data_IF_788921906029
#
_entry.id   IF_788921906029
#
_cell.length_a   1.000
_cell.length_b   1.000
_cell.length_c   1.000
_cell.angle_alpha   90.00
_cell.angle_beta   90.00
_cell.angle_gamma   90.00
#
_symmetry.space_group_name_H-M   'P 1'
#
loop_
_entity.id
_entity.type
_entity.pdbx_description
1 polymer ?
#
# COMPACT_ATOMS: atom_id res chain seq x y z
N UNK A 1 -7.43 28.19 -8.29
CA UNK A 1 -7.06 26.75 -8.21
C UNK A 1 -8.55 25.89 -7.64
N UNK A 2 -9.00 25.31 -8.59
CA UNK A 2 -9.63 24.49 -8.98
C UNK A 2 -9.79 23.19 -7.89
N UNK A 3 -10.21 22.98 -7.04
CA UNK A 3 -10.30 21.96 -5.74
C UNK A 3 -10.77 20.40 -6.75
N UNK A 4 -10.04 19.87 -7.69
CA UNK A 4 -10.46 18.39 -8.46
C UNK A 4 -11.94 17.80 -7.01
N UNK A 5 -13.10 17.69 -7.62
CA UNK A 5 -13.67 16.68 -5.92
C UNK A 5 -13.63 15.47 -7.11
N UNK A 6 -12.78 14.63 -5.84
CA UNK A 6 -12.58 13.17 -5.68
C UNK A 6 -13.81 12.50 -6.91
N UNK A 7 -13.58 11.69 -8.23
CA UNK A 7 -14.80 11.40 -8.68
C UNK A 7 -15.75 10.59 -8.60
N UNK A 8 -17.30 10.48 -8.71
CA UNK A 8 -17.86 8.84 -8.02
C UNK A 8 -17.14 8.08 -8.68
N UNK A 9 -16.19 7.75 -9.62
CA UNK A 9 -15.58 6.70 -10.16
C UNK A 9 -14.08 6.11 -9.37
N UNK A 10 -13.82 7.63 -8.69
CA UNK A 10 -12.52 6.75 -7.68
C UNK A 10 -13.06 7.21 -6.42
N UNK A 11 -14.46 7.30 -5.84
CA UNK A 11 -14.80 7.31 -4.43
C UNK A 11 -15.24 5.34 -4.75
N UNK A 12 -15.78 4.75 -5.42
CA UNK A 12 -16.30 3.74 -5.51
C UNK A 12 -14.62 2.94 -5.57
N UNK A 13 -14.15 3.00 -6.66
CA UNK A 13 -12.61 2.09 -6.98
C UNK A 13 -11.94 2.00 -5.42
N UNK A 14 -12.02 3.09 -4.44
CA UNK A 14 -11.99 3.18 -2.93
C UNK A 14 -12.39 2.18 -2.41
N UNK A 15 -13.50 2.64 -2.55
CA UNK A 15 -14.61 1.28 -1.64
C UNK A 15 -14.20 -0.08 -1.89
N UNK A 16 -14.83 -0.01 -3.16
CA UNK A 16 -14.16 -1.09 -3.16
C UNK A 16 -12.92 -1.90 -2.95
N UNK A 17 -12.15 -1.33 -3.52
CA UNK A 17 -10.67 -1.70 -3.20
C UNK A 17 -10.55 -1.78 -1.32
N UNK A 18 -10.45 -0.87 -0.57
CA UNK A 18 -10.90 -1.33 0.61
C UNK A 18 -11.48 -2.41 1.34
N UNK A 19 -12.64 -2.75 0.80
CA UNK A 19 -13.03 -4.05 0.80
C UNK A 19 -12.44 -5.34 0.35
N UNK A 20 -11.64 -5.27 -0.80
CA UNK A 20 -10.30 -6.28 -1.68
C UNK A 20 -8.95 -6.33 -0.10
N UNK A 21 -8.95 -5.41 0.00
CA UNK A 21 -7.79 -5.39 0.91
C UNK A 21 -7.97 -5.43 2.58
N UNK A 22 -9.13 -5.99 2.60
CA UNK A 22 -9.72 -6.12 4.27
C UNK A 22 -10.04 -7.72 3.89
N UNK A 23 -10.36 -8.45 2.76
CA UNK A 23 -11.16 -9.62 2.48
C UNK A 23 -12.36 -9.74 2.33
N UNK A 24 -13.03 -8.91 2.90
CA UNK A 24 -14.57 -8.60 2.38
C UNK A 24 -14.27 -9.18 0.78
N UNK A 25 -14.22 -8.53 -0.05
CA UNK A 25 -13.99 -9.03 -1.30
C UNK A 25 -12.76 -10.29 -1.91
N UNK A 26 -12.88 -11.97 -1.68
CA UNK A 26 -12.00 -12.63 -1.45
C UNK A 26 -11.22 -12.66 -2.66
N UNK A 27 -10.19 -12.92 -2.52
CA UNK A 27 -9.18 -13.13 -3.75
C UNK A 27 -9.74 -14.44 -4.48
N UNK A 28 -10.18 -14.51 -5.93
CA UNK A 28 -10.45 -15.03 -6.86
C UNK A 28 -12.27 -14.98 -6.88
N UNK A 29 -12.70 -13.93 -6.19
CA UNK A 29 -14.19 -13.87 -6.12
C UNK A 29 -14.83 -12.80 -7.43
N UNK A 30 -15.89 -13.40 -8.18
CA UNK A 30 -16.40 -12.48 -9.09
C UNK A 30 -17.06 -11.39 -8.16
N UNK A 31 -16.80 -10.02 -9.65
CA UNK A 31 -17.86 -8.78 -8.89
C UNK A 31 -19.30 -8.36 -9.88
N UNK A 32 -20.31 -8.89 -9.90
CA UNK A 32 -21.44 -8.72 -10.64
C UNK A 32 -21.50 -7.05 -10.83
N UNK A 33 -21.37 -6.68 -12.20
CA UNK A 33 -21.48 -5.35 -12.56
C UNK A 33 -22.73 -5.00 -11.91
N UNK A 34 -23.90 -5.47 -12.66
CA UNK A 34 -25.16 -5.04 -12.28
C UNK A 34 -25.69 -5.26 -10.95
N UNK A 35 -25.18 -6.28 -10.33
CA UNK A 35 -26.09 -5.90 -8.72
C UNK A 35 -24.79 -5.11 -7.92
N UNK A 36 -23.48 -4.69 -7.98
CA UNK A 36 -22.63 -3.47 -7.16
C UNK A 36 -23.54 -2.70 -7.70
N UNK A 37 -23.93 -2.16 -9.07
CA UNK A 37 -24.02 -0.69 -9.28
C UNK A 37 -25.64 -0.27 -9.04
N UNK A 38 -26.44 -1.85 -8.61
CA UNK A 38 -28.01 -1.18 -7.88
C UNK A 38 -27.37 -1.44 -6.56
N UNK A 39 -26.29 -1.94 -5.62
CA UNK A 39 -26.26 -2.29 -4.66
C UNK A 39 -25.38 -0.63 -3.57
N UNK A 40 -24.63 0.31 -4.81
CA UNK A 40 -24.35 1.05 -4.72
C UNK A 40 -25.09 2.19 -4.78
N UNK A 41 -25.61 1.81 -5.74
CA UNK A 41 -26.85 3.39 -6.05
C UNK A 41 -26.49 3.91 -6.78
N UNK A 42 -25.33 3.33 -7.72
CA UNK A 42 -24.66 4.18 -9.22
C UNK A 42 -24.66 3.58 -10.16
N UNK A 43 -24.44 4.43 -11.55
CA UNK A 43 -24.21 3.75 -12.41
C UNK A 43 -23.43 2.90 -12.89
N UNK A 44 -24.18 2.01 -13.80
CA UNK A 44 -22.69 0.72 -14.39
C UNK A 44 -21.41 1.53 -14.88
N UNK A 45 -21.66 2.34 -15.52
CA UNK A 45 -21.18 3.39 -16.93
C UNK A 45 -19.58 3.81 -15.15
N UNK A 46 -20.46 4.38 -14.47
CA UNK A 46 -19.42 5.04 -13.20
C UNK A 46 -18.61 3.50 -12.13
N UNK A 47 -19.15 2.60 -12.21
CA UNK A 47 -18.55 0.91 -11.91
C UNK A 47 -17.60 0.78 -12.60
N UNK A 48 -18.44 0.81 -13.99
CA UNK A 48 -16.84 0.25 -14.99
C UNK A 48 -15.97 1.23 -15.06
N UNK A 49 -15.82 2.63 -14.61
CA UNK A 49 -14.50 3.25 -14.45
C UNK A 49 -14.15 2.83 -13.33
N UNK A 50 -14.26 2.83 -11.92
CA UNK A 50 -14.30 2.19 -11.17
C UNK A 50 -13.54 0.46 -11.20
N UNK A 51 -13.94 -0.12 -11.70
CA UNK A 51 -13.21 -0.80 -12.35
C UNK A 51 -11.75 -1.26 -12.90
N UNK A 52 -11.69 0.06 -14.07
CA UNK A 52 -10.73 0.17 -14.64
C UNK A 52 -9.58 0.81 -13.73
N UNK A 53 -9.87 1.47 -12.52
CA UNK A 53 -9.00 1.89 -11.74
C UNK A 53 -8.06 1.14 -10.73
N UNK A 54 -9.04 0.06 -10.52
CA UNK A 54 -9.17 -1.06 -9.56
C UNK A 54 -7.87 -1.84 -10.39
N UNK A 55 -8.48 -2.10 -11.80
CA UNK A 55 -7.40 -2.76 -12.94
C UNK A 55 -5.86 -2.33 -12.89
N UNK A 56 -5.99 -1.15 -13.20
CA UNK A 56 -4.77 -0.55 -12.94
C UNK A 56 -3.74 -0.73 -11.65
N UNK A 57 -4.15 -1.12 -10.63
CA UNK A 57 -4.06 -0.63 -9.31
C UNK A 57 -3.59 -2.63 -9.38
N UNK A 58 -3.84 -3.29 -10.02
CA UNK A 58 -4.10 -4.84 -10.35
C UNK A 58 -4.67 -5.59 -8.76
N UNK A 59 -5.38 -4.96 -8.44
CA UNK A 59 -6.63 -5.31 -7.62
C UNK A 59 -7.63 -6.31 -8.40
N UNK A 60 -7.91 -6.42 -9.47
CA UNK A 60 -8.94 -7.36 -10.22
C UNK A 60 -8.50 -7.23 -11.40
N UNK A 61 -9.01 -8.15 -12.22
CA UNK A 61 -9.03 -8.52 -13.60
C UNK A 61 -9.84 -8.18 -14.58
N UNK A 62 -10.30 -7.77 -15.60
CA UNK A 62 -11.62 -7.64 -16.19
C UNK A 62 -11.38 -8.97 -17.27
N UNK A 63 -12.18 -10.05 -16.84
CA UNK A 63 -12.62 -10.73 -18.01
C UNK A 63 -13.22 -10.69 -19.40
N UNK A 64 -13.10 -10.49 -20.65
CA UNK A 64 -13.64 -10.41 -21.76
C UNK A 64 -15.06 -11.11 -21.50
N UNK A 65 -16.42 -10.31 -21.35
CA UNK A 65 -17.74 -11.04 -21.34
C UNK A 65 -18.15 -11.51 -20.21
N UNK A 66 -16.76 -11.71 -18.93
CA UNK A 66 -17.19 -12.65 -17.68
C UNK A 66 -16.97 -12.08 -16.59
N UNK A 67 -16.86 -10.60 -17.02
CA UNK A 67 -17.09 -9.39 -16.18
C UNK A 67 -15.66 -9.21 -15.35
N UNK A 68 -15.54 -8.72 -13.72
CA UNK A 68 -14.52 -8.53 -13.12
C UNK A 68 -14.30 -9.97 -12.06
N UNK A 69 -12.80 -9.76 -11.67
CA UNK A 69 -12.75 -10.41 -10.53
C UNK A 69 -11.28 -10.16 -9.62
N UNK A 70 -11.83 -10.87 -8.70
CA UNK A 70 -10.54 -9.91 -7.61
C UNK A 70 -9.32 -11.11 -8.01
N UNK A 71 -8.33 -10.44 -8.05
CA UNK A 71 -6.96 -10.98 -8.69
C UNK A 71 -6.84 -11.85 -7.22
N UNK A 72 -6.16 -13.18 -7.72
CA UNK A 72 -5.08 -13.77 -6.59
C UNK A 72 -4.43 -13.52 -5.95
N UNK A 73 -3.61 -13.99 -4.91
CA UNK A 73 -2.57 -14.05 -4.21
C UNK A 73 -1.76 -14.76 -4.56
N UNK A 74 -0.34 -14.72 -4.81
CA UNK A 74 0.28 -16.01 -5.34
C UNK A 74 1.77 -15.65 -4.53
N UNK A 75 2.85 -16.47 -4.37
CA UNK A 75 4.18 -15.90 -3.66
C UNK A 75 4.88 -15.25 -5.32
N UNK A 76 4.59 -15.73 -6.12
CA UNK A 76 5.44 -14.97 -7.11
C UNK A 76 4.76 -13.71 -7.08
N UNK A 77 3.64 -13.54 -7.67
CA UNK A 77 3.17 -12.08 -7.02
C UNK A 77 4.04 -11.25 -6.15
N UNK A 78 3.69 -11.69 -4.89
CA UNK A 78 4.40 -11.10 -3.78
C UNK A 78 5.86 -10.28 -3.79
N UNK A 79 6.47 -11.44 -4.31
CA UNK A 79 8.04 -11.43 -4.71
C UNK A 79 7.99 -9.99 -5.60
N UNK A 80 7.31 -10.44 -6.88
CA UNK A 80 8.02 -9.58 -8.02
C UNK A 80 6.98 -8.18 -7.55
N UNK A 81 5.91 -7.85 -6.49
CA UNK A 81 5.86 -6.63 -6.08
C UNK A 81 6.82 -6.10 -5.05
N UNK A 82 7.38 -6.76 -4.11
CA UNK A 82 7.81 -6.35 -3.00
C UNK A 82 9.33 -5.85 -3.94
N UNK A 83 10.13 -6.92 -4.70
CA UNK A 83 11.05 -6.93 -5.14
C UNK A 83 11.27 -4.90 -6.35
N UNK A 84 9.68 -4.67 -7.13
CA UNK A 84 10.10 -3.86 -8.10
C UNK A 84 9.36 -2.43 -6.70
N UNK A 85 8.47 -2.71 -6.14
CA UNK A 85 8.06 -1.25 -5.46
C UNK A 85 9.17 -0.89 -4.22
N UNK A 86 9.82 -1.94 -3.83
CA UNK A 86 11.04 -1.23 -3.00
C UNK A 86 12.10 -1.13 -3.60
N UNK A 87 12.63 -1.00 -4.41
CA UNK A 87 13.18 -0.49 -5.72
C UNK A 87 12.83 0.74 -5.87
N UNK A 88 11.85 1.51 -6.12
CA UNK A 88 11.00 2.62 -5.97
C UNK A 88 11.44 2.82 -4.56
N UNK A 89 10.64 2.93 -3.56
CA UNK A 89 10.83 3.42 -2.36
C UNK A 89 12.05 3.78 -1.83
N UNK A 90 13.32 2.86 -2.17
CA UNK A 90 14.78 3.10 -2.19
C UNK A 90 15.24 4.36 -2.77
N UNK A 91 14.92 4.42 -3.95
CA UNK A 91 15.04 5.79 -4.78
C UNK A 91 14.81 6.88 -4.27
N UNK A 92 13.03 6.43 -3.65
CA UNK A 92 12.43 7.72 -2.60
C UNK A 92 13.09 8.16 -1.47
N UNK A 93 13.47 7.23 -0.72
CA UNK A 93 14.06 7.70 0.37
C UNK A 93 15.54 8.41 0.19
N UNK A 94 16.18 8.00 -1.07
CA UNK A 94 17.57 8.69 -0.98
C UNK A 94 17.37 9.79 -1.68
N UNK A 95 16.04 10.19 -2.70
CA UNK A 95 15.73 11.72 -2.76
C UNK A 95 15.35 12.54 -1.99
N UNK A 96 14.62 11.92 -0.21
CA UNK A 96 14.13 12.59 1.06
C UNK A 96 15.23 12.71 1.72
N UNK A 97 16.53 12.05 1.47
CA UNK A 97 17.52 12.14 2.51
C UNK A 97 18.47 13.57 1.65
N UNK A 98 18.42 13.13 0.49
CA UNK A 98 19.23 14.34 -0.25
C UNK A 98 18.82 15.90 -0.27
N UNK A 99 17.71 16.11 0.17
CA UNK A 99 16.85 16.98 -0.64
C UNK A 99 15.85 17.62 0.56
N UNK A 100 15.42 17.14 1.38
CA UNK A 100 14.56 17.95 2.08
C UNK A 100 15.17 18.99 2.63
N UNK A 101 13.68 20.08 3.01
CA UNK A 101 14.35 21.19 4.00
C UNK A 101 13.67 21.39 4.71
N UNK A 102 14.05 22.24 5.86
CA UNK A 102 13.31 22.82 7.15
C UNK A 102 11.77 22.87 6.91
N UNK A 103 10.94 22.29 7.43
CA UNK A 103 9.51 21.83 7.11
C UNK A 103 9.17 21.33 6.09
N UNK A 104 9.86 20.07 5.44
CA UNK A 104 9.57 19.28 4.75
C UNK A 104 9.27 17.90 5.29
N UNK A 105 10.05 17.42 6.73
CA UNK A 105 9.67 16.10 7.42
C UNK A 105 9.48 16.39 8.57
N UNK A 106 9.26 17.69 9.38
CA UNK A 106 8.42 17.58 10.93
C UNK A 106 7.61 16.51 10.77
N UNK A 107 6.31 17.04 10.00
CA UNK A 107 4.90 16.29 10.34
C UNK A 107 5.14 14.30 9.83
N UNK A 108 5.89 14.07 9.18
CA UNK A 108 6.77 12.65 8.70
C UNK A 108 7.33 12.32 10.40
N UNK A 109 8.00 12.88 10.83
CA UNK A 109 8.75 12.47 11.91
C UNK A 109 7.73 12.36 13.44
N UNK A 110 6.86 13.77 13.29
CA UNK A 110 5.55 13.28 13.98
C UNK A 110 4.87 12.64 14.17
N UNK A 111 4.64 11.16 13.29
CA UNK A 111 3.95 10.15 12.73
C UNK A 111 4.47 8.98 13.46
N UNK A 112 6.13 8.94 13.52
CA UNK A 112 6.37 7.88 14.40
C UNK A 112 5.92 7.53 15.51
N UNK A 113 5.96 8.60 16.57
CA UNK A 113 5.82 8.24 17.91
C UNK A 113 4.43 7.38 18.16
N UNK A 114 3.20 8.31 17.33
CA UNK A 114 1.71 7.86 16.52
C UNK A 114 2.01 6.53 16.21
N UNK A 115 2.49 5.87 15.29
CA UNK A 115 2.80 4.88 14.74
C UNK A 115 3.45 3.58 15.86
N UNK A 116 3.91 3.88 16.93
CA UNK A 116 4.33 3.25 18.12
C UNK A 116 3.18 3.10 18.80
N UNK A 117 2.82 4.19 19.63
CA UNK A 117 1.33 4.23 19.87
C UNK A 117 0.32 3.16 19.81
N UNK A 118 0.10 3.26 18.55
CA UNK A 118 -0.99 2.43 17.77
C UNK A 118 -0.07 1.07 18.17
N UNK A 119 0.74 0.42 18.18
CA UNK A 119 1.31 -0.74 18.15
C UNK A 119 1.52 -1.18 19.90
N UNK A 120 1.47 -0.13 20.44
CA UNK A 120 1.22 -0.35 22.41
C UNK A 120 0.05 -0.43 22.61
N UNK A 121 -1.08 -0.08 21.62
CA UNK A 121 -2.54 -0.10 22.08
C UNK A 121 -3.02 -1.56 21.45
N UNK A 122 -2.46 -2.57 20.89
CA UNK A 122 -2.57 -3.48 20.07
C UNK A 122 -3.45 -2.72 18.80
N UNK A 123 -3.31 -1.66 18.04
CA UNK A 123 -4.55 -0.73 17.06
C UNK A 123 -3.64 -1.02 15.86
N UNK A 124 -3.52 -2.42 15.50
CA UNK A 124 -2.46 -2.39 14.40
C UNK A 124 -3.55 -2.08 13.18
N UNK A 125 -4.58 -1.90 12.73
CA UNK A 125 -5.72 -1.36 11.90
C UNK A 125 -4.99 0.48 11.68
N UNK A 126 -5.14 0.61 12.80
CA UNK A 126 -4.62 2.11 12.56
C UNK A 126 -3.33 2.36 12.34
N UNK A 127 -2.18 1.60 12.83
CA UNK A 127 -0.90 1.97 12.54
C UNK A 127 -0.64 1.26 11.40
N UNK A 128 -1.35 0.46 10.41
CA UNK A 128 -1.10 0.18 9.23
C UNK A 128 -1.83 1.28 8.35
N UNK A 129 -2.72 2.27 8.60
CA UNK A 129 -3.40 3.10 8.15
C UNK A 129 -1.73 4.45 7.98
N UNK A 130 -1.51 4.19 9.25
CA UNK A 130 -0.68 5.43 9.51
C UNK A 130 0.06 5.41 8.88
N UNK A 131 0.87 4.32 8.76
CA UNK A 131 2.25 3.52 8.04
C UNK A 131 2.03 3.92 6.35
N UNK A 132 0.92 3.99 5.71
CA UNK A 132 0.44 4.02 4.40
C UNK A 132 0.48 5.65 3.97
N UNK A 133 0.15 6.01 4.89
CA UNK A 133 -0.45 7.70 5.12
C UNK A 133 1.12 8.14 4.54
N UNK A 134 1.87 8.07 5.84
CA UNK A 134 3.77 8.29 5.31
C UNK A 134 3.91 7.69 4.08
N UNK A 135 3.95 6.86 3.63
CA UNK A 135 4.45 6.28 1.93
C UNK A 135 4.12 7.23 1.70
N UNK A 136 2.15 7.88 1.42
CA UNK A 136 1.72 8.17 0.43
C UNK A 136 2.11 10.39 0.49
N UNK A 137 2.54 10.70 1.34
CA UNK A 137 3.07 11.98 1.90
C UNK A 137 4.45 11.64 1.56
N UNK A 138 5.64 11.24 1.58
CA UNK A 138 6.66 10.79 1.49
C UNK A 138 6.62 10.76 -0.37
N UNK A 139 5.80 10.34 -0.49
CA UNK A 139 5.90 9.86 -2.65
C UNK A 139 5.35 11.52 -2.77
N UNK A 140 4.24 12.19 -2.41
CA UNK A 140 4.04 13.27 -3.10
C UNK A 140 4.81 14.97 -2.64
N UNK A 141 5.75 14.28 -1.66
CA UNK A 141 6.75 15.59 -0.99
C UNK A 141 8.30 15.09 -1.72
N UNK A 142 8.48 14.23 -1.88
CA UNK A 142 9.99 13.42 -2.43
C UNK A 142 10.27 12.98 -3.79
N UNK A 143 9.29 12.75 -4.56
CA UNK A 143 9.80 12.01 -5.53
C UNK A 143 10.22 12.49 -6.88
N UNK A 144 10.44 13.74 -7.08
CA UNK A 144 10.71 14.81 -7.70
C UNK A 144 10.97 14.18 -9.44
N UNK A 145 9.72 13.18 -9.16
CA UNK A 145 10.08 11.93 -10.64
C UNK A 145 8.47 11.76 -10.84
N UNK A 146 7.95 12.42 -12.06
CA UNK A 146 6.20 12.02 -11.91
C UNK A 146 5.75 10.72 -12.30
N UNK A 147 6.63 9.63 -12.66
CA UNK A 147 6.47 8.57 -12.84
C UNK A 147 6.82 7.66 -12.12
N UNK A 148 7.83 8.47 -11.22
CA UNK A 148 8.20 7.40 -10.30
C UNK A 148 7.34 7.50 -8.98
N UNK A 149 6.51 8.55 -8.58
CA UNK A 149 5.17 8.87 -8.16
C UNK A 149 3.98 8.28 -8.57
N UNK A 150 3.93 8.05 -9.68
CA UNK A 150 2.75 7.52 -10.23
C UNK A 150 2.63 5.95 -10.31
N UNK A 151 3.59 5.33 -10.12
CA UNK A 151 4.24 3.51 -10.20
C UNK A 151 4.03 3.77 -8.86
N UNK A 152 4.63 4.31 -7.93
CA UNK A 152 4.52 3.64 -6.17
C UNK A 152 2.93 4.07 -6.05
N UNK A 153 2.00 5.23 -6.01
CA UNK A 153 0.77 5.54 -6.04
C UNK A 153 -0.19 4.25 -6.53
N UNK A 154 0.26 4.02 -8.22
CA UNK A 154 -0.59 2.56 -8.20
C UNK A 154 -0.23 1.29 -7.46
N UNK A 155 1.10 1.03 -7.13
CA UNK A 155 1.08 -0.07 -6.34
C UNK A 155 0.50 -0.32 -5.02
N UNK A 156 0.85 0.79 -4.50
CA UNK A 156 0.63 1.44 -3.45
C UNK A 156 -0.89 0.36 -2.35
N UNK A 157 -1.98 0.39 -3.37
CA UNK A 157 -3.11 -0.36 -2.92
C UNK A 157 -2.61 -1.87 -2.84
N UNK A 158 -2.30 -2.32 -3.70
CA UNK A 158 -1.62 -3.92 -3.83
C UNK A 158 -0.75 -4.31 -2.56
N UNK A 159 0.35 -3.40 -1.90
CA UNK A 159 0.80 -3.78 -0.99
C UNK A 159 0.05 -3.21 0.66
N UNK A 160 -0.78 -2.53 0.31
CA UNK A 160 -1.76 -2.74 1.61
C UNK A 160 -2.26 -3.91 1.93
N UNK A 161 -2.69 -4.34 0.43
CA UNK A 161 -3.74 -5.62 0.36
C UNK A 161 -2.70 -6.84 0.94
N UNK A 162 -1.35 -6.87 0.93
CA UNK A 162 -0.65 -7.73 0.95
C UNK A 162 -0.01 -7.71 2.44
N UNK A 163 0.33 -6.62 2.94
CA UNK A 163 0.64 -6.21 4.42
C UNK A 163 -0.93 -6.77 5.56
N UNK A 164 -1.95 -6.36 4.87
CA UNK A 164 -2.84 -6.31 5.55
C UNK A 164 -3.47 -7.93 5.81
N UNK A 165 -2.92 -8.99 5.00
CA UNK A 165 -2.86 -10.10 5.16
C UNK A 165 -1.68 -10.85 6.32
N UNK A 166 -0.50 -10.06 6.24
CA UNK A 166 0.53 -10.53 6.88
C UNK A 166 -0.14 -9.90 8.73
N UNK A 167 -0.75 -8.71 8.71
CA UNK A 167 -1.31 -8.36 9.72
C UNK A 167 -1.99 -8.80 10.24
N UNK A 168 -3.09 -9.72 10.04
CA UNK A 168 -4.19 -10.72 10.38
C UNK A 168 -3.27 -11.72 11.11
N UNK A 169 -2.34 -12.69 10.68
CA UNK A 169 -1.72 -14.11 11.17
C UNK A 169 -0.55 -13.68 11.74
N UNK A 170 0.35 -12.68 11.85
CA UNK A 170 1.73 -13.01 12.78
C UNK A 170 1.61 -11.18 13.03
N UNK A 171 1.74 -10.93 14.69
CA UNK A 171 2.16 -9.54 14.71
C UNK A 171 3.40 -9.00 15.44
N UNK A 172 4.69 -10.88 15.98
CA UNK A 172 5.43 -10.71 16.56
C UNK A 172 7.05 -10.25 15.81
N UNK A 173 6.61 -9.80 14.73
CA UNK A 173 7.82 -8.63 14.00
C UNK A 173 7.77 -7.37 13.50
N UNK A 174 6.61 -6.86 14.41
CA UNK A 174 6.43 -5.18 13.97
C UNK A 174 7.63 -4.74 14.65
N UNK A 175 8.18 -5.57 15.78
CA UNK A 175 9.07 -4.44 16.36
C UNK A 175 10.80 -4.40 15.46
N UNK A 176 10.90 -5.17 14.85
CA UNK A 176 12.12 -5.39 13.64
C UNK A 176 12.01 -4.54 13.11
N UNK A 177 10.59 -4.35 12.47
CA UNK A 177 9.96 -3.78 11.21
C UNK A 177 10.44 -2.09 12.02
N UNK A 178 9.51 -1.72 13.13
CA UNK A 178 9.65 -0.80 13.16
C UNK A 178 10.87 0.23 13.66
N UNK A 179 12.02 -0.94 14.41
CA UNK A 179 12.92 -0.48 14.27
C UNK A 179 14.07 -0.27 13.00
N UNK A 180 14.12 -0.96 11.71
CA UNK A 180 14.24 -0.27 10.22
C UNK A 180 13.73 0.94 10.34
N UNK A 181 12.76 0.96 10.55
CA UNK A 181 11.55 2.48 10.06
C UNK A 181 12.13 3.22 10.62
N UNK A 182 12.39 3.55 11.91
CA UNK A 182 13.19 4.46 12.99
C UNK A 182 14.79 4.55 12.08
N UNK A 183 15.47 3.52 12.23
CA UNK A 183 16.82 3.81 11.58
C UNK A 183 16.66 4.09 10.48
N UNK A 184 15.86 4.28 9.35
CA UNK A 184 15.25 5.13 7.94
C UNK A 184 15.59 6.40 8.31
N UNK A 185 14.66 6.66 9.49
CA UNK A 185 13.84 8.19 9.68
C UNK A 185 15.69 8.66 10.02
N UNK A 186 16.37 8.22 10.65
CA UNK A 186 17.52 8.92 11.75
C UNK A 186 18.05 9.00 10.01
N UNK A 187 18.73 8.24 9.45
CA UNK A 187 19.36 7.99 7.98
C UNK A 187 19.00 9.66 7.22
N UNK A 188 17.51 9.49 7.01
CA UNK A 188 16.52 10.65 6.10
C UNK A 188 17.35 12.12 6.46
N UNK A 189 17.15 12.22 7.96
CA UNK A 189 17.55 13.55 8.60
C UNK A 189 18.88 13.67 8.72
N UNK A 190 19.80 12.66 8.84
CA UNK A 190 21.15 13.04 8.96
C UNK A 190 21.45 13.27 7.44
N UNK A 191 21.13 13.30 6.55
CA UNK A 191 21.02 13.01 4.86
C UNK A 191 21.99 11.84 4.41
N UNK A 192 22.02 10.78 5.03
CA UNK A 192 22.35 9.32 4.80
C UNK A 192 21.88 8.54 3.79
N UNK A 193 22.34 9.31 2.30
CA UNK A 193 21.76 8.78 1.11
C UNK A 193 21.92 7.26 1.05
N UNK A 194 22.87 6.63 1.00
CA UNK A 194 23.07 5.45 1.38
C UNK A 194 22.54 4.72 1.96
N UNK A 195 22.57 4.69 3.23
CA UNK A 195 22.11 3.92 4.26
C UNK A 195 20.41 4.16 4.48
N UNK A 196 19.92 5.26 4.21
CA UNK A 196 18.39 5.62 3.96
C UNK A 196 17.82 4.40 2.48
N UNK A 197 18.80 4.52 1.59
CA UNK A 197 18.36 3.83 0.48
C UNK A 197 18.50 2.07 0.93
N UNK A 198 19.24 1.79 1.61
CA UNK A 198 19.73 0.59 2.31
C UNK A 198 18.51 0.02 3.07
N UNK A 199 18.16 0.79 3.90
CA UNK A 199 17.20 0.98 4.82
C UNK A 199 15.91 0.25 4.53
N UNK A 200 15.42 0.93 3.36
CA UNK A 200 14.34 0.59 2.53
C UNK A 200 14.37 -0.48 2.32
N UNK A 201 15.29 -0.84 1.36
CA UNK A 201 15.42 -2.64 0.49
C UNK A 201 15.27 -3.24 1.92
N UNK A 202 16.45 -3.21 2.77
CA UNK A 202 16.23 -4.87 3.82
C UNK A 202 14.85 -4.47 4.48
N UNK A 203 14.10 -3.24 4.75
CA UNK A 203 12.58 -3.16 5.28
C UNK A 203 11.81 -4.10 4.17
N UNK A 204 11.65 -3.71 3.03
CA UNK A 204 10.96 -4.57 1.86
C UNK A 204 11.40 -6.05 1.80
N UNK A 205 12.45 -6.49 1.88
CA UNK A 205 12.82 -8.16 1.96
C UNK A 205 12.08 -8.27 3.66
N UNK A 206 12.51 -7.92 4.07
CA UNK A 206 11.98 -8.49 5.78
C UNK A 206 10.38 -8.90 6.04
N UNK A 207 9.97 -7.26 5.02
CA UNK A 207 7.89 -7.70 4.86
C UNK A 207 8.00 -8.31 3.85
N UNK A 208 8.58 -8.86 2.87
CA UNK A 208 8.16 -9.31 1.68
C UNK A 208 8.27 -11.03 2.49
N UNK A 209 9.11 -11.12 3.36
CA UNK A 209 9.14 -12.74 4.11
C UNK A 209 7.89 -12.84 5.16
N UNK A 210 7.74 -11.67 5.49
CA UNK A 210 6.44 -11.92 6.39
C UNK A 210 5.15 -12.58 5.59
N UNK A 211 4.67 -11.76 5.07
CA UNK A 211 3.80 -11.81 3.86
C UNK A 211 3.95 -13.44 3.62
N UNK A 212 4.87 -13.74 3.13
CA UNK A 212 4.96 -14.71 2.57
C UNK A 212 4.90 -16.02 3.33
N UNK A 213 5.12 -16.05 4.55
CA UNK A 213 4.73 -16.75 5.52
C UNK A 213 3.52 -16.89 5.96
N UNK A 214 3.17 -15.41 6.20
CA UNK A 214 1.40 -15.14 6.76
C UNK A 214 0.35 -16.23 5.28
N UNK A 215 0.52 -16.26 4.18
CA UNK A 215 0.10 -16.65 3.05
C UNK A 215 0.17 -18.33 2.82
N UNK A 216 1.36 -19.03 3.26
CA UNK A 216 1.49 -20.16 3.49
C UNK A 216 0.86 -20.90 4.45
N UNK A 217 0.78 -20.22 5.62
CA UNK A 217 0.05 -20.65 6.77
C UNK A 217 -1.31 -20.50 6.56
N UNK A 218 -2.04 -19.59 5.99
CA UNK A 218 -3.58 -19.58 5.19
C UNK A 218 -3.72 -20.93 4.43
N UNK A 219 -2.67 -21.07 3.23
CA UNK A 219 -3.20 -22.39 2.08
C UNK A 219 -3.18 -23.71 3.38
N UNK A 220 -2.39 -23.62 4.60
CA UNK A 220 -2.40 -24.79 5.59
C UNK A 220 -3.57 -25.03 5.97
N UNK A 221 -4.22 -24.01 6.22
CA UNK A 221 -5.35 -23.85 7.24
C UNK A 221 -6.85 -23.85 6.42
N UNK A 222 -6.75 -24.11 5.05
CA UNK A 222 -8.00 -23.89 3.60
C UNK A 222 -7.97 -25.58 3.75
#
# INVERSE_FOLDING_TARGET
MSLQAVSLSEQIARHLGEQIITGELAPGSRLPENELAKQLDVSTNSLREAFRLLEKQHMIELQPRKGARVCEVTDEQVRDLYEFLFLLLSRLAGQAAARWQPGDIEDLVEMLPQLEQHFVNDDLRAAHQLAFRFVEIATVRFAHNRYLATDIQDLIPLLKRYSFIALQEDTSEFDVSLQIFKRLLVNVVGRNVADAEADIREYGDNQCQIVLRAIAKRRNAA
#
